data_IF_626657641378
#
_entry.id   IF_626657641378
#
_cell.length_a   1.000
_cell.length_b   1.000
_cell.length_c   1.000
_cell.angle_alpha   90.00
_cell.angle_beta   90.00
_cell.angle_gamma   90.00
#
_symmetry.space_group_name_H-M   'P 1'
#
loop_
_entity.id
_entity.type
_entity.pdbx_description
1 polymer ?
#
# COMPACT_ATOMS: atom_id res chain seq x y z
N UNK A 1 -10.81 -16.45 -28.14
CA UNK A 1 -11.46 -14.98 -27.39
C UNK A 1 -9.98 -14.69 -27.24
N UNK A 2 -9.72 -13.36 -27.38
CA UNK A 2 -8.77 -12.37 -26.60
C UNK A 2 -9.54 -11.97 -25.55
N UNK A 3 -8.28 -12.16 -24.35
CA UNK A 3 -8.40 -11.10 -22.66
C UNK A 3 -9.04 -9.45 -22.80
N UNK A 4 -9.59 -9.82 -22.47
CA UNK A 4 -10.35 -7.90 -22.01
C UNK A 4 -9.32 -7.59 -20.55
N UNK A 5 -8.54 -7.02 -20.53
CA UNK A 5 -8.07 -6.94 -19.02
C UNK A 5 -7.95 -4.96 -18.99
N UNK A 6 -9.04 -4.44 -17.79
CA UNK A 6 -9.19 -3.03 -17.85
C UNK A 6 -8.13 -2.81 -16.43
N UNK A 7 -7.31 -1.77 -16.20
CA UNK A 7 -7.01 -0.78 -15.40
C UNK A 7 -7.69 0.15 -14.75
N UNK A 8 -8.41 0.49 -13.78
CA UNK A 8 -8.12 1.85 -13.21
C UNK A 8 -7.59 2.40 -12.41
N UNK A 9 -7.08 3.47 -12.18
CA UNK A 9 -6.46 4.60 -11.59
C UNK A 9 -7.02 5.45 -10.84
N UNK A 10 -7.17 6.12 -10.00
CA UNK A 10 -8.20 6.82 -9.43
C UNK A 10 -7.37 8.34 -9.09
N UNK A 11 -7.27 9.38 -9.96
CA UNK A 11 -6.36 10.09 -10.34
C UNK A 11 -6.40 11.45 -9.16
N UNK A 12 -4.63 11.60 -8.99
CA UNK A 12 -4.45 11.98 -7.71
C UNK A 12 -5.22 12.04 -6.47
N UNK A 13 -5.64 10.47 -6.03
CA UNK A 13 -6.50 10.08 -5.03
C UNK A 13 -6.68 10.92 -4.06
N UNK A 14 -5.66 10.64 -3.06
CA UNK A 14 -6.25 11.52 -1.48
C UNK A 14 -6.06 12.97 -1.97
N UNK A 15 -5.35 13.53 -2.93
CA UNK A 15 -5.84 15.18 -2.92
C UNK A 15 -7.55 15.27 -3.60
N UNK A 16 -7.90 14.30 -4.12
CA UNK A 16 -8.97 14.09 -4.98
C UNK A 16 -10.06 14.19 -3.89
N UNK A 17 -9.55 12.74 -2.94
CA UNK A 17 -10.79 13.30 -1.67
C UNK A 17 -10.50 14.34 -0.50
N UNK A 18 -9.36 14.87 -0.38
CA UNK A 18 -9.46 16.21 -0.06
C UNK A 18 -10.71 17.01 -0.03
N UNK A 19 -10.34 17.16 -1.56
CA UNK A 19 -11.25 18.62 -2.62
C UNK A 19 -12.68 18.06 -2.35
N UNK A 20 -13.08 16.91 -2.23
CA UNK A 20 -14.33 16.61 -2.33
C UNK A 20 -15.09 17.42 -1.00
N UNK A 21 -14.53 17.10 0.42
CA UNK A 21 -14.76 18.00 1.66
C UNK A 21 -14.12 19.50 1.66
N UNK A 22 -13.46 19.65 1.19
CA UNK A 22 -13.21 21.01 1.30
C UNK A 22 -13.15 22.28 -0.21
N UNK A 23 -14.05 22.28 -0.93
CA UNK A 23 -13.73 22.82 -2.41
C UNK A 23 -12.60 24.28 -2.53
N UNK A 24 -11.99 24.65 -1.15
CA UNK A 24 -11.05 25.93 -0.98
C UNK A 24 -9.73 25.25 -1.66
N UNK A 25 -9.76 23.95 -1.84
CA UNK A 25 -8.66 23.43 -1.97
C UNK A 25 -8.29 23.06 -3.70
N UNK A 26 -9.37 23.43 -4.49
CA UNK A 26 -9.37 23.40 -5.82
C UNK A 26 -8.61 24.61 -6.47
N UNK A 27 -7.32 23.99 -7.59
CA UNK A 27 -6.89 24.76 -8.00
C UNK A 27 -5.64 24.75 -8.06
N UNK A 28 -5.26 24.66 -6.36
CA UNK A 28 -4.17 25.19 -5.78
C UNK A 28 -3.35 23.88 -5.42
N UNK A 29 -2.01 24.27 -5.70
CA UNK A 29 -1.12 23.19 -5.25
C UNK A 29 -0.64 22.85 -4.11
N UNK A 30 -1.53 21.53 -3.79
CA UNK A 30 -1.97 20.84 -2.56
C UNK A 30 -0.53 19.45 -2.18
N UNK A 31 -0.35 19.52 -0.95
CA UNK A 31 0.52 18.01 -0.88
C UNK A 31 -0.16 17.45 0.51
N UNK A 32 -0.32 16.19 -0.12
CA UNK A 32 -0.43 15.32 1.67
C UNK A 32 0.36 14.33 1.72
N UNK A 33 0.64 14.55 3.66
CA UNK A 33 1.45 13.95 3.54
C UNK A 33 2.06 15.09 5.29
N UNK A 34 3.27 14.84 6.03
CA UNK A 34 3.35 15.53 7.41
C UNK A 34 4.35 14.88 8.01
N UNK A 35 4.84 15.67 9.31
CA UNK A 35 6.12 15.56 10.10
C UNK A 35 6.90 16.14 9.30
N UNK A 36 8.05 16.17 10.27
CA UNK A 36 9.69 16.71 9.77
C UNK A 36 9.87 15.75 8.72
N UNK A 37 9.98 14.49 9.54
CA UNK A 37 10.54 13.59 8.41
C UNK A 37 9.70 12.84 7.58
N UNK A 38 8.22 13.52 7.48
CA UNK A 38 7.36 12.98 6.64
C UNK A 38 8.13 13.08 4.98
N UNK A 39 7.44 12.38 3.96
CA UNK A 39 7.01 12.44 2.84
C UNK A 39 5.55 12.62 2.21
N UNK A 40 5.97 13.09 0.80
CA UNK A 40 4.82 13.56 0.23
C UNK A 40 3.90 12.11 -0.04
N UNK A 41 3.04 11.97 -0.14
CA UNK A 41 1.87 10.95 -0.31
C UNK A 41 1.63 10.87 -1.09
N UNK A 42 0.86 11.52 -1.20
CA UNK A 42 0.09 12.41 -2.94
C UNK A 42 -0.07 13.84 -3.11
N UNK A 43 0.31 14.15 -4.21
CA UNK A 43 0.19 15.76 -4.42
C UNK A 43 -0.50 15.90 -5.79
N UNK A 44 -0.68 17.60 -5.60
CA UNK A 44 -1.67 18.26 -6.64
C UNK A 44 -1.05 17.60 -8.33
N UNK A 45 -2.28 17.92 -9.19
CA UNK A 45 -1.17 18.54 -10.45
C UNK A 45 -0.60 19.65 -10.57
N UNK A 46 -1.21 21.01 -9.67
CA UNK A 46 -0.48 22.12 -10.13
C UNK A 46 1.08 21.93 -8.81
N UNK A 47 0.69 20.88 -8.31
CA UNK A 47 2.07 20.68 -7.24
C UNK A 47 3.43 20.33 -8.01
N UNK A 48 2.52 18.85 -9.37
CA UNK A 48 3.65 18.67 -9.91
C UNK A 48 4.24 19.35 -11.06
N UNK A 49 3.67 20.61 -11.49
CA UNK A 49 4.10 21.28 -12.41
C UNK A 49 5.30 22.22 -11.54
N UNK A 50 5.81 22.10 -10.35
CA UNK A 50 6.50 22.61 -9.60
C UNK A 50 7.69 21.30 -9.43
N UNK A 51 7.50 20.18 -10.34
CA UNK A 51 8.73 19.19 -9.60
C UNK A 51 8.25 17.91 -8.67
N UNK A 52 7.07 18.54 -7.99
CA UNK A 52 7.00 17.67 -6.98
C UNK A 52 6.51 16.24 -6.81
N UNK A 53 6.97 15.25 -6.54
CA UNK A 53 6.45 13.61 -6.71
C UNK A 53 6.30 12.74 -5.57
N UNK A 54 5.55 12.08 -5.50
CA UNK A 54 5.24 11.10 -4.39
C UNK A 54 6.58 10.21 -3.80
N UNK A 55 6.35 10.12 -2.52
CA UNK A 55 8.07 9.52 -1.91
C UNK A 55 9.18 10.71 -1.75
N UNK A 56 8.75 12.17 -2.22
CA UNK A 56 9.90 12.85 -2.20
C UNK A 56 9.86 13.87 -0.22
N UNK A 57 10.66 13.65 0.41
CA UNK A 57 10.51 14.34 1.25
C UNK A 57 10.25 15.90 1.62
N UNK A 58 9.22 16.33 2.40
CA UNK A 58 8.13 16.75 2.34
C UNK A 58 9.21 18.61 2.56
N UNK A 59 10.39 19.07 3.08
CA UNK A 59 11.21 19.66 3.35
C UNK A 59 11.66 20.09 1.48
N UNK A 60 12.02 18.50 1.11
CA UNK A 60 12.02 19.22 -0.20
C UNK A 60 11.18 19.46 -1.30
N UNK A 61 9.86 19.11 -1.35
CA UNK A 61 9.41 19.41 -2.02
C UNK A 61 8.37 21.03 -1.35
N UNK A 62 8.39 21.51 -0.27
CA UNK A 62 8.44 23.03 -0.38
C UNK A 62 9.75 23.82 -0.54
N UNK A 63 10.47 23.29 -0.84
CA UNK A 63 11.68 23.95 -1.44
C UNK A 63 11.29 24.24 -3.06
N UNK A 64 10.82 23.43 -3.23
CA UNK A 64 10.09 23.45 -4.83
C UNK A 64 8.93 23.92 -5.18
N UNK A 65 8.11 23.92 -4.30
CA UNK A 65 6.87 24.70 -4.18
C UNK A 65 6.53 25.36 -2.94
N UNK A 66 7.19 26.49 -3.03
CA UNK A 66 6.96 27.05 -1.51
C UNK A 66 5.48 27.41 -1.47
N UNK A 67 4.75 27.73 -1.88
CA UNK A 67 3.45 28.20 -2.01
C UNK A 67 2.03 26.52 -1.92
N UNK A 68 2.54 25.72 -1.82
CA UNK A 68 2.22 24.68 -1.86
C UNK A 68 1.10 24.07 -0.16
N UNK A 69 0.12 24.05 -0.01
CA UNK A 69 -0.40 23.68 1.51
C UNK A 69 -0.14 22.58 1.45
N UNK A 70 0.51 22.21 2.68
CA UNK A 70 0.36 20.98 3.37
C UNK A 70 -0.36 20.34 3.94
N UNK A 71 -0.72 19.18 4.20
CA UNK A 71 -1.92 18.70 4.99
C UNK A 71 -1.62 17.31 4.94
N UNK A 72 -1.97 16.91 6.30
CA UNK A 72 -2.15 15.22 6.93
C UNK A 72 -3.13 14.92 6.62
N UNK A 73 -3.26 13.05 5.60
CA UNK A 73 -4.07 13.10 5.01
C UNK A 73 -4.72 12.07 6.01
N UNK A 74 -6.33 11.92 5.65
CA UNK A 74 -7.19 11.51 6.54
C UNK A 74 -7.47 9.69 5.50
N UNK A 75 -6.82 9.05 6.53
CA UNK A 75 -6.87 7.66 5.84
C UNK A 75 -8.30 6.64 5.80
N UNK A 76 -9.13 7.18 7.02
CA UNK A 76 -10.34 7.05 7.29
C UNK A 76 -11.02 7.33 6.27
N UNK A 77 -11.40 9.33 5.42
CA UNK A 77 -11.75 9.08 4.67
C UNK A 77 -11.66 8.25 3.36
N UNK A 78 -10.18 8.16 3.34
CA UNK A 78 -9.86 7.44 2.10
C UNK A 78 -10.50 6.26 2.02
N UNK A 79 -10.51 5.50 3.20
CA UNK A 79 -10.92 4.14 2.88
C UNK A 79 -11.91 3.91 2.62
N UNK A 80 -13.01 4.72 3.19
CA UNK A 80 -14.68 5.14 2.48
C UNK A 80 -15.02 5.32 1.69
N UNK A 81 -14.34 6.36 0.80
CA UNK A 81 -14.25 6.46 -0.88
C UNK A 81 -13.49 5.71 -1.64
N UNK A 82 -12.70 4.81 -0.97
CA UNK A 82 -11.94 3.92 -2.11
C UNK A 82 -13.13 2.37 -1.74
N UNK A 83 -13.96 2.40 -0.70
CA UNK A 83 -14.62 1.21 -0.22
C UNK A 83 -15.96 2.06 -1.55
N UNK A 84 -16.82 2.78 -1.40
CA UNK A 84 -17.60 2.89 -2.20
C UNK A 84 -17.66 2.64 -3.76
N UNK A 85 -15.93 3.33 -4.03
CA UNK A 85 -15.61 3.06 -5.59
C UNK A 85 -15.23 1.61 -5.67
N UNK A 86 -15.02 0.63 -5.09
CA UNK A 86 -15.26 -0.57 -4.85
C UNK A 86 -16.73 -1.24 -4.89
N UNK A 87 -17.34 -0.92 -4.13
CA UNK A 87 -18.96 -1.60 -4.16
C UNK A 87 -19.34 -1.54 -6.16
N UNK A 88 -19.33 -0.19 -6.65
CA UNK A 88 -19.41 0.06 -7.61
C UNK A 88 -19.21 -0.64 -8.50
N UNK A 89 -17.77 -1.26 -8.69
CA UNK A 89 -16.82 -1.80 -9.71
C UNK A 89 -17.94 -2.95 -9.44
N UNK A 90 -17.77 -3.93 -8.13
CA UNK A 90 -18.26 -5.24 -7.89
C UNK A 90 -19.71 -5.19 -8.26
N UNK A 91 -20.50 -4.56 -8.03
CA UNK A 91 -21.61 -4.96 -8.95
C UNK A 91 -21.79 -4.99 -10.27
N UNK A 92 -21.12 -4.16 -10.86
CA UNK A 92 -20.88 -4.22 -12.92
C UNK A 92 -19.87 -5.52 -13.08
N UNK A 93 -18.85 -5.66 -12.88
CA UNK A 93 -17.46 -6.18 -13.59
C UNK A 93 -17.66 -7.61 -12.63
N UNK A 94 -17.25 -8.86 -13.54
CA UNK A 94 -17.03 -10.41 -13.40
C UNK A 94 -16.45 -10.61 -12.59
N UNK A 95 -15.03 -10.19 -12.36
CA UNK A 95 -13.81 -10.11 -11.94
C UNK A 95 -13.13 -9.08 -11.62
N UNK A 96 -12.97 -8.87 -10.48
CA UNK A 96 -12.25 -7.75 -9.69
C UNK A 96 -10.97 -7.61 -8.80
N UNK A 97 -10.15 -7.60 -9.23
CA UNK A 97 -8.96 -7.34 -8.29
C UNK A 97 -8.59 -6.05 -7.73
N UNK A 98 -8.72 -5.67 -6.28
CA UNK A 98 -8.42 -4.25 -5.76
C UNK A 98 -6.87 -4.58 -5.39
N UNK A 99 -6.10 -3.75 -6.51
CA UNK A 99 -4.52 -3.87 -6.07
C UNK A 99 -3.97 -2.79 -5.49
N UNK A 100 -4.84 -1.82 -4.90
CA UNK A 100 -4.47 -0.61 -3.93
C UNK A 100 -5.52 0.05 -3.25
N UNK A 101 -5.58 0.74 -2.88
CA UNK A 101 -6.90 1.86 -2.29
C UNK A 101 -7.40 2.61 -3.20
N UNK A 102 -6.79 2.77 -4.57
CA UNK A 102 -7.54 3.72 -5.47
C UNK A 102 -6.73 2.86 -6.97
N UNK A 103 -6.37 1.81 -7.12
CA UNK A 103 -6.09 0.93 -8.22
C UNK A 103 -6.68 -0.53 -8.39
N UNK A 104 -7.68 -0.62 -9.80
CA UNK A 104 -8.40 -1.76 -9.84
C UNK A 104 -7.89 -2.19 -11.26
N UNK A 105 -8.03 -3.83 -10.83
CA UNK A 105 -8.22 -4.95 -12.47
C UNK A 105 -9.12 -5.54 -12.47
N UNK A 106 -10.13 -5.60 -13.71
CA UNK A 106 -11.16 -6.05 -13.91
C UNK A 106 -10.66 -6.50 -14.95
N UNK A 107 -11.27 -8.53 -15.42
CA UNK A 107 -11.64 -9.04 -16.11
C UNK A 107 -12.91 -8.96 -16.54
N UNK A 108 -13.08 -8.88 -17.70
CA UNK A 108 -14.19 -8.40 -18.69
C UNK A 108 -14.14 -9.18 -19.94
N UNK A 109 -13.50 -10.31 -20.09
CA UNK A 109 -13.31 -11.17 -21.26
C UNK A 109 -14.55 -11.71 -21.50
N UNK A 110 -14.94 -11.59 -22.60
CA UNK A 110 -16.19 -11.80 -22.86
C UNK A 110 -17.78 -11.05 -23.23
N UNK A 111 -17.63 -9.98 -22.67
CA UNK A 111 -18.33 -8.91 -22.27
C UNK A 111 -18.61 -7.85 -23.70
N UNK A 112 -17.58 -8.43 -24.64
CA UNK A 112 -17.31 -7.15 -26.27
C UNK A 112 -18.38 -7.71 -26.76
N UNK A 113 -19.10 -9.08 -27.01
CA UNK A 113 -20.44 -9.50 -27.74
C UNK A 113 -21.68 -8.63 -27.46
N UNK A 114 -21.72 -8.59 -26.41
CA UNK A 114 -23.05 -7.83 -25.72
C UNK A 114 -23.00 -5.92 -26.06
N UNK A 115 -21.93 -5.40 -24.97
CA UNK A 115 -21.96 -4.31 -24.89
C UNK A 115 -20.65 -3.02 -25.90
N UNK A 116 -19.51 -3.81 -26.30
CA UNK A 116 -18.44 -3.54 -26.87
C UNK A 116 -17.94 -3.10 -25.45
N UNK A 117 -15.92 -3.50 -25.09
CA UNK A 117 -15.71 -3.57 -23.78
C UNK A 117 -15.60 -1.87 -23.51
N UNK A 118 -15.20 -1.33 -24.72
CA UNK A 118 -14.70 -0.08 -24.12
C UNK A 118 -15.56 0.47 -23.76
N UNK A 119 -16.67 0.77 -24.48
CA UNK A 119 -17.63 1.65 -23.92
C UNK A 119 -18.04 1.15 -22.73
N UNK A 120 -18.62 -0.11 -22.61
CA UNK A 120 -19.06 -0.83 -21.19
C UNK A 120 -18.04 -0.14 -20.04
N UNK A 121 -16.72 -0.11 -20.53
CA UNK A 121 -16.00 0.44 -19.30
C UNK A 121 -16.18 1.92 -19.32
N UNK A 122 -16.00 2.57 -20.46
CA UNK A 122 -16.33 3.36 -20.27
C UNK A 122 -17.52 4.60 -19.60
N UNK A 123 -19.05 3.52 -19.27
CA UNK A 123 -20.26 3.75 -18.66
C UNK A 123 -19.87 3.66 -17.69
N UNK A 124 -18.41 2.41 -17.08
CA UNK A 124 -18.73 2.29 -15.69
C UNK A 124 -17.88 3.59 -14.92
N UNK A 125 -16.94 4.15 -15.46
CA UNK A 125 -15.87 5.34 -15.14
C UNK A 125 -17.08 6.58 -15.06
N UNK A 126 -17.35 6.72 -16.08
CA UNK A 126 -18.67 8.01 -15.66
C UNK A 126 -19.58 7.57 -14.74
N UNK A 127 -20.37 6.37 -14.40
CA UNK A 127 -20.91 5.85 -13.06
C UNK A 127 -20.09 6.26 -12.07
N UNK A 128 -19.04 5.42 -11.94
CA UNK A 128 -18.26 6.03 -10.50
C UNK A 128 -17.90 7.33 -10.57
N UNK A 129 -17.47 7.87 -11.71
CA UNK A 129 -17.37 9.69 -11.49
C UNK A 129 -18.86 10.32 -10.81
N UNK A 130 -19.72 10.30 -11.24
CA UNK A 130 -20.89 10.66 -11.19
C UNK A 130 -21.74 9.87 -9.85
N UNK A 131 -20.95 9.31 -8.79
CA UNK A 131 -21.60 8.98 -7.63
C UNK A 131 -21.11 9.07 -6.56
N UNK A 132 -19.16 9.07 -6.96
CA UNK A 132 -18.35 9.35 -5.73
C UNK A 132 -18.03 10.91 -6.21
N UNK A 133 -17.51 11.64 -6.88
CA UNK A 133 -17.19 12.58 -7.35
C UNK A 133 -15.37 12.94 -7.41
N UNK A 134 -15.49 11.49 -7.82
CA UNK A 134 -13.51 10.95 -7.90
C UNK A 134 -13.38 10.58 -9.05
N UNK A 135 -12.23 11.87 -9.94
CA UNK A 135 -11.95 11.97 -11.68
C UNK A 135 -10.76 10.48 -11.68
N UNK A 136 -11.07 9.72 -12.25
CA UNK A 136 -10.07 8.39 -12.77
C UNK A 136 -9.80 8.12 -14.18
N UNK A 137 -9.04 7.45 -14.42
CA UNK A 137 -8.75 7.18 -15.84
C UNK A 137 -8.01 5.64 -15.78
N UNK A 138 -8.50 5.36 -17.16
CA UNK A 138 -8.39 3.22 -17.47
C UNK A 138 -7.89 3.29 -18.78
N UNK A 139 -7.23 2.35 -18.32
CA UNK A 139 -7.34 1.65 -20.41
C UNK A 139 -7.86 0.14 -20.03
N UNK A 140 -7.89 -0.25 -21.46
CA UNK A 140 -8.29 -1.64 -21.61
C UNK A 140 -6.89 -2.57 -22.51
N UNK A 141 -7.21 -3.22 -22.08
CA UNK A 141 -5.78 -4.22 -23.12
C UNK A 141 -6.29 -5.79 -22.88
N UNK A 142 -4.72 -6.34 -23.90
CA UNK A 142 -5.14 -8.28 -23.32
C UNK A 142 -4.80 -8.59 -21.88
N UNK A 143 -4.15 -7.67 -21.41
CA UNK A 143 -3.47 -8.30 -19.87
C UNK A 143 -2.93 -6.53 -19.12
N UNK A 144 -2.90 -7.31 -17.63
CA UNK A 144 -2.90 -6.39 -16.59
C UNK A 144 -1.26 -5.30 -16.83
N UNK A 145 0.03 -5.94 -17.55
CA UNK A 145 0.63 -5.07 -17.51
C UNK A 145 0.64 -3.86 -18.48
N UNK A 146 0.21 -3.97 -19.83
CA UNK A 146 -0.12 -3.59 -20.72
C UNK A 146 -1.29 -2.36 -20.46
N UNK A 147 -2.75 -2.92 -19.51
CA UNK A 147 -3.34 -2.24 -19.16
C UNK A 147 -3.02 -1.08 -18.25
N UNK A 148 -1.90 -1.43 -17.69
CA UNK A 148 -1.67 -0.53 -16.33
C UNK A 148 -0.09 0.65 -16.77
N UNK A 149 0.14 0.36 -17.98
CA UNK A 149 0.96 1.30 -18.91
C UNK A 149 0.41 2.43 -19.54
N UNK A 150 -1.02 1.42 -20.19
CA UNK A 150 -2.08 2.29 -21.08
C UNK A 150 -2.61 3.74 -20.05
N UNK A 151 -3.03 3.26 -18.86
CA UNK A 151 -3.75 4.35 -17.81
C UNK A 151 -2.56 5.31 -17.52
N UNK A 152 -1.33 4.77 -17.19
CA UNK A 152 -0.50 5.54 -16.85
C UNK A 152 -0.15 6.98 -18.11
N UNK A 153 -0.03 6.34 -19.47
CA UNK A 153 0.16 7.08 -20.15
C UNK A 153 -0.96 8.18 -20.33
N UNK A 154 -2.34 7.67 -20.08
CA UNK A 154 -3.53 8.03 -20.72
C UNK A 154 -3.99 9.37 -19.55
N UNK A 155 -3.04 9.28 -18.28
CA UNK A 155 -3.43 10.34 -17.53
C UNK A 155 -2.92 11.61 -17.53
N UNK A 156 -3.98 12.61 -17.58
CA UNK A 156 -5.04 13.78 -18.06
C UNK A 156 -4.81 13.84 -19.59
N UNK A 157 -4.95 13.23 -20.00
CA UNK A 157 -5.00 13.01 -21.35
C UNK A 157 -6.63 12.68 -21.86
N UNK A 158 -6.73 11.11 -21.77
CA UNK A 158 -7.84 10.47 -22.10
C UNK A 158 -7.48 8.79 -21.56
N UNK A 159 -8.75 8.36 -21.60
CA UNK A 159 -9.30 6.78 -21.47
C UNK A 159 -8.51 5.81 -22.49
N UNK A 160 -7.28 5.18 -22.94
CA UNK A 160 -7.15 3.99 -23.75
C UNK A 160 -7.85 3.05 -23.62
N UNK A 161 -7.95 2.60 -25.23
CA UNK A 161 -7.53 0.80 -25.58
C UNK A 161 -7.01 0.65 -26.55
N UNK A 162 -6.28 -0.42 -25.84
CA UNK A 162 -4.67 -0.90 -26.64
C UNK A 162 -5.34 -2.17 -27.02
N UNK A 163 -5.71 -2.64 -28.70
CA UNK A 163 -5.76 -3.94 -28.69
C UNK A 163 -4.56 -4.10 -29.00
N UNK A 164 -4.57 -5.84 -28.83
CA UNK A 164 -3.50 -7.27 -28.99
C UNK A 164 -2.89 -6.91 -30.60
N UNK A 165 -2.96 -6.10 -31.84
CA UNK A 165 -2.27 -5.93 -32.94
C UNK A 165 -1.15 -4.66 -32.50
N UNK A 166 -1.78 -3.73 -31.67
CA UNK A 166 -1.28 -2.19 -31.74
C UNK A 166 -0.40 -2.19 -29.79
N UNK A 167 -0.42 -3.47 -29.85
CA UNK A 167 0.71 -3.51 -28.18
C UNK A 167 1.97 -3.05 -27.97
N UNK A 168 2.86 -3.72 -29.33
CA UNK A 168 4.25 -3.62 -29.49
C UNK A 168 4.22 -2.70 -29.84
N UNK A 169 3.78 -2.04 -30.69
CA UNK A 169 4.05 -0.16 -30.65
C UNK A 169 3.33 0.62 -30.26
N UNK A 170 2.47 0.36 -28.89
CA UNK A 170 2.34 1.35 -28.51
C UNK A 170 3.81 1.38 -27.10
N UNK A 171 4.18 -0.12 -26.81
CA UNK A 171 5.28 -0.14 -25.96
C UNK A 171 6.38 0.41 -26.29
N UNK A 172 7.28 0.15 -27.42
CA UNK A 172 7.89 0.04 -27.96
C UNK A 172 8.67 1.29 -27.84
N UNK A 173 7.74 2.66 -28.04
CA UNK A 173 9.12 4.10 -27.85
C UNK A 173 8.72 4.33 -26.40
N UNK A 174 8.26 3.76 -25.64
CA UNK A 174 8.12 3.68 -23.97
C UNK A 174 9.05 3.82 -22.99
N UNK A 175 9.54 4.07 -22.19
CA UNK A 175 10.56 4.63 -21.43
C UNK A 175 10.18 3.14 -20.81
N UNK A 176 11.55 2.20 -20.61
CA UNK A 176 11.74 0.76 -19.30
C UNK A 176 11.22 1.23 -17.88
N UNK A 177 11.33 2.47 -17.66
CA UNK A 177 10.79 2.91 -16.11
C UNK A 177 8.89 2.41 -16.20
N UNK A 178 8.33 2.72 -17.58
CA UNK A 178 7.10 2.43 -17.42
C UNK A 178 6.61 1.37 -17.10
N UNK A 179 7.58 0.32 -17.27
CA UNK A 179 7.22 -1.36 -17.11
C UNK A 179 7.21 -1.32 -15.24
N UNK A 180 5.90 -1.86 -15.01
CA UNK A 180 5.41 -2.16 -13.54
C UNK A 180 6.79 -3.43 -12.88
N UNK A 181 7.38 -2.90 -11.88
CA UNK A 181 8.55 -2.98 -10.85
C UNK A 181 9.82 -2.79 -11.50
N UNK A 182 10.23 -1.74 -12.58
CA UNK A 182 11.26 -1.26 -13.00
C UNK A 182 11.06 -0.39 -12.19
N UNK A 183 12.10 -0.10 -10.49
CA UNK A 183 12.52 1.07 -9.72
C UNK A 183 13.72 2.08 -10.55
N UNK A 184 14.27 2.57 -9.78
CA UNK A 184 15.27 3.75 -9.73
C UNK A 184 16.53 2.70 -10.11
N UNK A 185 16.88 1.58 -9.18
CA UNK A 185 17.97 0.61 -9.54
C UNK A 185 18.13 -0.05 -10.64
N UNK A 186 17.07 -0.36 -10.63
CA UNK A 186 16.97 -1.32 -12.04
C UNK A 186 16.75 -0.77 -13.50
N UNK A 187 16.48 0.66 -13.47
CA UNK A 187 16.49 1.37 -14.38
C UNK A 187 17.80 1.66 -14.66
N UNK A 188 18.86 2.46 -13.51
CA UNK A 188 20.19 2.53 -13.59
C UNK A 188 20.86 1.26 -13.99
N UNK A 189 20.74 -0.21 -13.49
CA UNK A 189 21.11 -0.54 -14.25
C UNK A 189 21.49 -1.36 -15.67
N UNK A 190 19.79 -0.77 -16.16
CA UNK A 190 19.56 -0.99 -17.71
C UNK A 190 20.41 0.24 -18.56
N UNK A 191 20.13 1.24 -17.82
CA UNK A 191 20.32 2.44 -18.38
C UNK A 191 22.22 2.63 -18.34
N UNK A 192 23.10 2.09 -17.93
CA UNK A 192 24.54 1.52 -17.87
C UNK A 192 24.81 0.72 -19.09
N UNK A 193 23.96 -0.24 -19.22
CA UNK A 193 23.99 -0.76 -20.52
C UNK A 193 23.41 -0.49 -21.97
N UNK A 194 22.93 0.92 -21.90
CA UNK A 194 22.37 1.30 -22.96
C UNK A 194 20.83 0.86 -23.30
N UNK A 195 20.05 0.17 -22.48
CA UNK A 195 18.67 -0.35 -22.26
C UNK A 195 18.01 1.20 -21.58
N UNK A 196 16.95 2.05 -22.60
CA UNK A 196 16.54 2.83 -21.91
C UNK A 196 14.95 2.83 -22.06
N UNK A 197 14.77 1.48 -23.58
CA UNK A 197 13.29 2.09 -24.15
C UNK A 197 12.57 0.51 -24.04
N UNK A 198 11.63 0.61 -23.56
CA UNK A 198 10.58 -0.89 -23.63
C UNK A 198 11.25 -2.12 -25.21
N UNK A 199 11.28 -1.36 -26.57
CA UNK A 199 11.78 -1.72 -27.42
C UNK A 199 13.34 -2.03 -27.50
N UNK A 200 14.34 -1.22 -26.92
CA UNK A 200 15.57 -2.08 -26.84
C UNK A 200 16.09 -3.30 -25.61
N UNK A 201 14.86 -2.94 -24.63
CA UNK A 201 14.73 -4.08 -23.75
C UNK A 201 14.35 -5.59 -24.62
N UNK A 202 12.78 -5.12 -25.25
CA UNK A 202 12.61 -6.73 -25.60
C UNK A 202 13.31 -7.09 -26.67
N UNK A 203 14.27 -6.95 -27.42
CA UNK A 203 15.49 -7.04 -28.59
C UNK A 203 16.24 -7.99 -27.87
N UNK A 204 16.16 -7.77 -26.38
CA UNK A 204 17.38 -8.47 -25.92
C UNK A 204 17.73 -9.92 -25.76
N UNK A 205 18.48 -11.02 -25.76
CA UNK A 205 17.80 -12.24 -25.60
C UNK A 205 17.87 -12.34 -23.62
N UNK A 206 16.72 -12.88 -23.77
CA UNK A 206 16.11 -13.28 -22.35
C UNK A 206 17.34 -13.92 -21.50
N UNK A 207 17.89 -14.86 -21.81
CA UNK A 207 19.21 -15.31 -20.65
C UNK A 207 19.65 -14.45 -20.58
N UNK A 208 20.30 -13.34 -21.37
CA UNK A 208 20.82 -12.59 -21.33
C UNK A 208 20.60 -11.83 -19.35
N UNK A 209 19.54 -11.08 -20.06
CA UNK A 209 18.53 -10.34 -18.87
C UNK A 209 18.71 -11.33 -17.61
N UNK A 210 18.36 -12.67 -17.72
CA UNK A 210 17.99 -13.20 -16.35
C UNK A 210 19.63 -13.55 -16.26
N UNK A 211 20.31 -13.42 -17.02
CA UNK A 211 22.25 -13.52 -16.15
C UNK A 211 22.23 -12.08 -15.47
N UNK A 212 22.24 -10.90 -15.77
CA UNK A 212 22.25 -9.88 -15.21
C UNK A 212 21.66 -9.44 -14.09
N UNK A 213 19.82 -9.96 -14.03
CA UNK A 213 19.21 -9.38 -13.11
C UNK A 213 18.08 -10.25 -12.46
N UNK A 214 18.72 -11.66 -12.64
CA UNK A 214 17.71 -13.03 -12.19
C UNK A 214 16.53 -13.23 -12.91
N UNK A 215 15.59 -14.36 -12.14
CA UNK A 215 14.78 -14.68 -12.35
C UNK A 215 13.74 -13.40 -13.11
N UNK A 216 13.69 -12.24 -12.36
CA UNK A 216 13.25 -11.02 -12.75
C UNK A 216 13.64 -10.05 -13.94
N UNK A 217 14.54 -10.54 -14.46
CA UNK A 217 15.34 -10.50 -16.12
C UNK A 217 14.01 -10.74 -17.44
N UNK A 218 14.12 -11.90 -16.92
CA UNK A 218 13.35 -12.81 -17.82
C UNK A 218 11.50 -12.30 -17.61
N UNK A 219 11.15 -11.98 -16.62
CA UNK A 219 9.63 -11.26 -16.08
C UNK A 219 9.71 -9.71 -16.87
N UNK A 220 11.10 -9.22 -16.70
CA UNK A 220 11.21 -8.09 -17.66
C UNK A 220 10.82 -7.61 -19.08
N UNK A 221 11.48 -9.08 -19.92
CA UNK A 221 11.62 -9.02 -20.51
C UNK A 221 10.32 -9.93 -21.79
N UNK A 222 9.27 -10.49 -20.83
CA UNK A 222 8.28 -10.92 -21.01
C UNK A 222 7.37 -9.73 -21.71
N UNK A 223 7.68 -8.64 -20.63
CA UNK A 223 6.46 -7.56 -20.20
C UNK A 223 6.55 -6.96 -21.03
N UNK A 224 7.76 -6.26 -21.14
CA UNK A 224 8.46 -5.72 -22.61
C UNK A 224 7.78 -6.23 -24.38
N UNK A 225 7.82 -7.61 -24.42
CA UNK A 225 7.03 -8.41 -25.21
C UNK A 225 5.18 -8.18 -25.19
N UNK A 226 4.83 -7.35 -24.33
CA UNK A 226 3.58 -7.13 -23.60
C UNK A 226 2.96 -8.89 -23.29
N UNK A 227 3.80 -9.13 -23.03
CA UNK A 227 3.28 -10.72 -22.44
C UNK A 227 3.32 -10.51 -20.81
N UNK A 228 1.98 -10.91 -20.36
CA UNK A 228 1.38 -11.13 -19.16
C UNK A 228 0.40 -12.14 -19.22
N UNK A 229 0.69 -13.16 -18.21
CA UNK A 229 -0.44 -14.47 -18.10
C UNK A 229 -1.10 -14.16 -16.67
N UNK A 230 -1.08 -13.06 -16.25
CA UNK A 230 -1.37 -13.13 -14.63
C UNK A 230 -2.79 -13.48 -14.69
N UNK A 231 -3.26 -13.56 -13.94
CA UNK A 231 -4.83 -13.47 -13.88
C UNK A 231 -5.07 -12.48 -12.72
N UNK A 232 -6.41 -11.71 -12.92
CA UNK A 232 -6.99 -10.88 -11.87
C UNK A 232 -7.67 -11.79 -11.18
N UNK A 233 -6.91 -11.87 -9.81
CA UNK A 233 -6.93 -12.21 -8.39
C UNK A 233 -8.21 -11.44 -7.45
N UNK A 234 -9.57 -11.66 -7.44
CA UNK A 234 -10.73 -11.50 -6.57
C UNK A 234 -10.06 -10.69 -5.04
N UNK A 235 -9.15 -12.01 -4.66
CA UNK A 235 -9.00 -12.35 -3.35
C UNK A 235 -7.38 -12.82 -3.55
N UNK A 236 -6.96 -11.65 -2.29
CA UNK A 236 -5.34 -12.44 -1.84
C UNK A 236 -5.08 -12.49 -0.13
N UNK A 237 -5.10 -13.37 0.31
CA UNK A 237 -5.23 -13.81 1.83
C UNK A 237 -3.81 -12.36 2.49
N UNK A 238 -4.33 -12.12 3.09
CA UNK A 238 -3.42 -11.10 4.41
C UNK A 238 -1.92 -11.90 4.55
N UNK A 239 -0.92 -11.75 4.16
CA UNK A 239 0.30 -12.31 4.48
C UNK A 239 1.09 -11.66 5.80
N UNK A 240 1.08 -10.91 5.91
CA UNK A 240 1.22 -10.22 7.25
C UNK A 240 0.57 -8.58 7.70
N UNK A 241 0.96 -8.40 8.91
CA UNK A 241 0.23 -7.23 9.42
C UNK A 241 1.35 -6.48 10.18
N UNK A 242 1.65 -5.47 9.80
CA UNK A 242 2.94 -4.59 10.32
C UNK A 242 2.97 -2.53 10.93
N UNK A 243 3.57 -2.46 11.59
CA UNK A 243 3.35 -1.07 11.67
C UNK A 243 4.70 -0.84 12.32
N UNK A 244 5.08 0.80 11.79
CA UNK A 244 6.58 1.27 11.83
C UNK A 244 6.48 2.81 12.51
N UNK A 245 7.39 2.69 13.48
CA UNK A 245 7.40 4.20 13.74
C UNK A 245 8.67 5.18 13.27
N UNK A 246 8.69 5.98 13.14
CA UNK A 246 9.62 6.82 12.48
C UNK A 246 9.75 8.14 13.57
N UNK A 247 10.76 8.09 14.56
CA UNK A 247 10.89 8.86 15.39
C UNK A 247 11.18 10.19 15.04
N UNK A 248 10.74 11.85 15.08
CA UNK A 248 10.96 12.51 15.08
C UNK A 248 12.39 13.31 15.00
N UNK A 249 13.36 12.90 16.34
CA UNK A 249 14.38 12.85 16.59
C UNK A 249 15.04 11.27 16.47
N UNK A 250 16.12 11.13 16.04
CA UNK A 250 16.81 9.93 16.87
C UNK A 250 17.13 10.07 17.94
N UNK A 251 16.57 8.22 18.39
CA UNK A 251 16.77 8.18 20.19
C UNK A 251 17.53 7.31 20.41
N UNK A 252 18.08 7.43 22.23
CA UNK A 252 19.05 5.92 22.67
C UNK A 252 17.94 5.95 23.94
N UNK A 253 16.61 6.36 24.00
CA UNK A 253 16.07 5.89 25.57
C UNK A 253 15.23 4.49 25.10
N UNK A 254 15.96 3.54 25.63
CA UNK A 254 15.88 2.50 25.81
C UNK A 254 13.61 1.93 26.27
N UNK A 255 13.88 2.98 27.53
CA UNK A 255 12.07 2.81 27.82
C UNK A 255 11.37 3.44 27.33
N UNK A 256 11.63 4.81 26.77
CA UNK A 256 10.76 5.23 25.17
C UNK A 256 10.73 4.35 24.22
N UNK A 257 11.37 3.27 23.95
CA UNK A 257 11.85 2.39 22.56
C UNK A 257 11.17 1.07 22.87
N UNK A 258 11.17 0.47 24.07
CA UNK A 258 9.45 -0.47 24.36
C UNK A 258 8.72 0.46 24.87
N UNK A 259 8.70 0.78 25.05
CA UNK A 259 6.78 1.82 25.45
C UNK A 259 6.31 1.84 23.49
N UNK A 260 7.12 2.28 22.89
CA UNK A 260 6.72 2.32 21.70
C UNK A 260 6.21 0.94 20.76
N UNK A 261 7.42 -0.21 21.24
CA UNK A 261 6.92 -1.40 20.96
C UNK A 261 5.64 -2.31 21.30
N UNK A 262 5.92 -1.57 22.84
CA UNK A 262 4.45 -2.13 23.54
C UNK A 262 2.58 -1.63 22.92
N UNK A 263 2.67 -0.37 22.59
CA UNK A 263 1.95 0.28 21.64
C UNK A 263 1.62 -0.66 20.99
N UNK A 264 2.65 -0.97 19.88
CA UNK A 264 2.77 -1.27 18.15
C UNK A 264 2.21 -2.75 18.73
N UNK A 265 2.87 -3.62 19.31
CA UNK A 265 2.31 -5.02 19.75
C UNK A 265 0.38 -4.77 19.92
N UNK A 266 0.38 -3.91 20.87
CA UNK A 266 -1.34 -3.85 21.43
C UNK A 266 -1.88 -3.53 20.23
N UNK A 267 -1.66 -2.48 19.53
CA UNK A 267 -2.08 -2.52 18.19
C UNK A 267 -2.36 -3.03 16.74
N UNK A 268 -1.52 -4.15 16.83
CA UNK A 268 -1.67 -5.63 16.08
C UNK A 268 -2.13 -6.41 16.58
N UNK A 269 -2.28 -6.44 18.06
CA UNK A 269 -3.24 -7.81 18.53
C UNK A 269 -4.31 -7.63 18.92
N UNK A 270 -5.04 -6.44 18.97
CA UNK A 270 -6.03 -6.04 18.39
C UNK A 270 -6.51 -6.17 16.77
N UNK A 271 -5.80 -5.73 16.00
CA UNK A 271 -6.33 -6.05 14.77
C UNK A 271 -5.98 -7.41 14.24
N UNK A 272 -5.51 -8.18 15.10
CA UNK A 272 -5.82 -10.12 14.49
C UNK A 272 -6.93 -10.19 15.31
N UNK A 273 -7.11 -10.23 16.85
CA UNK A 273 -8.22 -10.32 17.20
C UNK A 273 -9.85 -10.22 16.66
N UNK A 274 -10.03 -8.48 16.06
CA UNK A 274 -10.95 -7.85 15.49
C UNK A 274 -11.24 -8.57 13.75
N UNK A 275 -9.56 -9.09 13.47
CA UNK A 275 -10.04 -9.96 12.20
C UNK A 275 -10.11 -11.49 12.16
N UNK A 276 -10.23 -11.75 12.84
CA UNK A 276 -10.57 -13.24 13.62
C UNK A 276 -8.89 -14.13 12.86
N UNK A 277 -7.53 -13.32 13.18
CA UNK A 277 -6.50 -13.48 12.49
C UNK A 277 -5.51 -14.05 13.96
N UNK A 278 -4.70 -15.36 13.69
CA UNK A 278 -3.64 -15.93 14.86
C UNK A 278 -2.65 -15.55 14.07
N UNK A 279 -1.11 -14.89 14.67
CA UNK A 279 0.20 -15.22 14.12
C UNK A 279 1.09 -16.29 14.26
N UNK A 280 1.94 -16.43 13.73
CA UNK A 280 2.63 -17.74 14.26
C UNK A 280 4.22 -16.98 14.45
N UNK A 281 4.33 -15.89 13.43
CA UNK A 281 5.92 -14.67 13.66
C UNK A 281 5.84 -13.80 13.97
N UNK A 282 6.66 -13.29 15.12
CA UNK A 282 6.46 -11.99 15.52
C UNK A 282 8.15 -11.63 14.79
N UNK A 283 8.58 -10.52 13.93
CA UNK A 283 9.53 -9.57 13.63
C UNK A 283 9.89 -8.27 14.00
N UNK A 284 10.84 -8.15 14.66
CA UNK A 284 10.89 -6.91 15.48
C UNK A 284 12.21 -6.40 14.13
N UNK A 285 12.06 -4.62 13.66
CA UNK A 285 12.74 -3.95 12.67
C UNK A 285 13.11 -3.20 13.56
N UNK A 286 14.34 -2.80 13.25
CA UNK A 286 15.62 -1.34 13.91
C UNK A 286 15.78 -0.75 12.56
N UNK A 287 16.00 0.40 12.55
CA UNK A 287 16.69 1.42 11.80
C UNK A 287 17.69 2.63 12.52
N UNK A 288 19.04 2.77 12.75
CA UNK A 288 19.77 3.47 13.07
C UNK A 288 19.88 4.60 12.02
N UNK A 289 20.15 5.81 13.08
CA UNK A 289 20.36 7.19 12.61
C UNK A 289 21.40 7.07 11.17
N UNK A 290 22.42 6.24 11.11
CA UNK A 290 22.78 6.33 9.80
C UNK A 290 22.50 5.44 8.49
N UNK A 291 20.69 4.69 8.46
CA UNK A 291 20.03 4.22 7.54
C UNK A 291 20.76 2.73 7.47
N UNK A 292 21.73 1.92 8.70
CA UNK A 292 21.29 0.58 8.75
C UNK A 292 19.79 0.18 9.43
N UNK A 293 19.74 -0.89 8.30
CA UNK A 293 18.60 -1.58 9.27
C UNK A 293 18.47 -3.19 9.13
N UNK A 294 18.16 -3.38 11.02
CA UNK A 294 18.54 -4.56 11.36
C UNK A 294 17.19 -5.38 11.81
N UNK A 295 17.12 -6.57 11.28
CA UNK A 295 15.46 -7.34 11.84
C UNK A 295 15.69 -8.56 12.45
N UNK A 296 15.17 -8.82 13.24
CA UNK A 296 14.87 -10.31 13.93
C UNK A 296 13.76 -10.90 13.93
N UNK A 297 13.33 -12.40 13.35
CA UNK A 297 12.10 -12.80 14.14
C UNK A 297 12.46 -14.11 15.00
N UNK A 298 11.07 -14.38 15.64
CA UNK A 298 10.91 -15.63 16.33
C UNK A 298 9.56 -16.40 15.53
N UNK A 299 9.58 -17.77 15.66
CA UNK A 299 8.37 -18.09 15.63
C UNK A 299 7.68 -18.76 16.70
N UNK A 300 6.51 -18.31 16.85
CA UNK A 300 5.33 -18.85 18.67
C UNK A 300 4.80 -19.74 17.78
N UNK A 301 4.05 -20.03 18.69
CA UNK A 301 2.34 -21.03 18.34
C UNK A 301 1.81 -19.67 17.90
N UNK A 302 0.67 -20.29 17.23
CA UNK A 302 0.00 -19.54 17.21
C UNK A 302 -1.20 -19.02 18.58
N UNK A 303 -1.21 -17.82 18.11
CA UNK A 303 -1.50 -16.65 18.64
C UNK A 303 -1.81 -14.98 18.31
N UNK A 304 -2.87 -14.84 19.37
CA UNK A 304 -3.29 -13.15 19.30
C UNK A 304 -3.16 -12.66 20.58
N UNK A 305 -2.36 -13.43 21.65
CA UNK A 305 -2.58 -12.81 23.17
C UNK A 305 -1.51 -11.77 23.02
N UNK A 306 -1.69 -10.95 23.79
CA UNK A 306 -1.02 -9.62 23.81
C UNK A 306 0.79 -9.79 24.46
N UNK A 307 0.17 -10.41 25.71
CA UNK A 307 1.13 -10.47 26.61
C UNK A 307 2.30 -11.64 26.09
N UNK A 308 2.23 -13.05 25.29
CA UNK A 308 2.57 -13.60 24.47
C UNK A 308 3.83 -12.81 23.75
N UNK A 309 2.92 -11.94 22.59
CA UNK A 309 3.44 -11.61 21.27
C UNK A 309 4.25 -9.85 22.03
N UNK A 310 3.91 -9.39 23.60
CA UNK A 310 4.64 -8.33 23.81
C UNK A 310 6.04 -9.10 24.24
N UNK A 311 6.02 -10.29 25.08
CA UNK A 311 7.25 -10.76 25.90
C UNK A 311 8.17 -11.57 24.87
N UNK A 312 7.87 -11.68 23.16
CA UNK A 312 8.82 -12.10 22.62
C UNK A 312 8.73 -10.78 21.42
N UNK A 313 8.79 -9.79 21.25
CA UNK A 313 8.98 -8.63 20.64
C UNK A 313 9.90 -7.76 21.45
N UNK A 314 9.79 -7.85 22.62
CA UNK A 314 10.94 -7.00 24.07
C UNK A 314 12.10 -7.81 23.59
N UNK A 315 11.93 -9.88 23.67
CA UNK A 315 13.17 -9.85 23.96
C UNK A 315 13.70 -10.22 22.33
N UNK A 316 13.42 -10.20 21.30
CA UNK A 316 13.53 -9.68 20.17
C UNK A 316 14.61 -8.61 20.13
N UNK A 317 13.94 -7.41 20.69
CA UNK A 317 14.48 -5.70 20.84
C UNK A 317 15.46 -5.97 21.40
N UNK A 318 15.92 -6.82 22.64
CA UNK A 318 17.21 -6.74 23.55
C UNK A 318 17.84 -7.21 23.09
N UNK A 319 17.74 -8.76 21.80
CA UNK A 319 18.36 -9.23 21.35
C UNK A 319 19.28 -8.48 19.81
N UNK A 320 18.10 -7.53 19.68
CA UNK A 320 18.83 -6.85 18.54
C UNK A 320 19.43 -5.33 18.44
N UNK A 321 18.94 -4.80 19.34
CA UNK A 321 19.67 -3.59 19.73
C UNK A 321 20.92 -3.66 20.91
N UNK A 322 22.10 -4.12 19.80
CA UNK A 322 23.24 -4.02 20.57
C UNK A 322 24.55 -2.90 20.59
N UNK A 323 24.39 -2.18 19.50
CA UNK A 323 24.81 -1.10 19.02
C UNK A 323 24.38 0.40 19.82
N UNK A 324 25.14 0.81 20.41
CA UNK A 324 25.05 2.26 21.27
C UNK A 324 24.83 3.01 20.38
N UNK A 325 23.88 3.04 19.20
CA UNK A 325 23.80 4.32 18.14
C UNK A 325 22.27 4.32 18.27
N UNK A 326 22.08 5.95 17.77
CA UNK A 326 20.32 6.57 18.22
C UNK A 326 19.61 5.71 16.67
N UNK A 327 18.52 5.59 17.66
CA UNK A 327 17.47 4.40 16.20
C UNK A 327 16.77 5.84 15.79
N UNK A 328 16.55 5.84 14.60
CA UNK A 328 15.77 6.33 13.50
C UNK A 328 14.07 5.85 13.48
N UNK A 329 14.16 4.30 13.26
CA UNK A 329 13.23 3.81 13.20
C UNK A 329 12.82 2.93 14.17
N UNK A 330 11.39 2.03 14.43
CA UNK A 330 11.20 0.71 15.14
C UNK A 330 10.12 0.36 14.47
N UNK A 331 9.76 -0.89 14.14
CA UNK A 331 8.40 -1.79 13.68
C UNK A 331 8.57 -3.13 14.04
N UNK A 332 7.19 -3.34 14.24
CA UNK A 332 7.09 -4.40 14.51
C UNK A 332 6.03 -5.12 13.45
N UNK A 333 6.33 -6.50 13.21
CA UNK A 333 5.38 -7.09 12.24
C UNK A 333 4.80 -8.44 12.45
N UNK A 334 3.95 -8.82 12.39
CA UNK A 334 2.99 -10.25 12.63
C UNK A 334 2.78 -10.84 10.93
N UNK A 335 3.32 -12.25 11.16
CA UNK A 335 3.58 -12.76 10.05
C UNK A 335 2.90 -14.08 9.82
N UNK A 336 2.92 -15.10 9.11
CA UNK A 336 2.06 -16.71 9.49
C UNK A 336 0.90 -16.67 9.67
N UNK A 337 0.19 -15.90 9.00
CA UNK A 337 -1.37 -15.51 9.91
C UNK A 337 -2.20 -16.72 9.21
N UNK A 338 -3.35 -17.02 9.73
CA UNK A 338 -4.14 -18.36 9.67
C UNK A 338 -5.57 -17.51 10.58
N UNK A 339 -6.21 -17.87 9.85
CA UNK A 339 -7.86 -17.78 10.50
C UNK A 339 -8.18 -18.55 11.65
N UNK A 340 -8.55 -17.83 12.62
CA UNK A 340 -8.93 -18.88 14.03
C UNK A 340 -9.41 -17.84 14.73
N UNK A 341 -9.88 -18.30 15.70
CA UNK A 341 -9.89 -18.04 16.90
C UNK A 341 -8.95 -17.91 18.39
N UNK A 342 -8.71 -17.59 19.00
CA UNK A 342 -7.36 -17.71 20.00
C UNK A 342 -7.77 -19.00 20.47
N UNK A 343 -6.89 -20.04 20.52
CA UNK A 343 -6.56 -21.23 21.20
C UNK A 343 -6.32 -20.73 22.71
N UNK A 344 -6.93 -21.55 23.77
CA UNK A 344 -6.09 -21.50 24.96
C UNK A 344 -4.91 -22.26 24.61
N UNK A 345 -4.29 -22.12 25.31
CA UNK A 345 -3.18 -22.98 25.72
C UNK A 345 -3.15 -22.91 27.14
N UNK A 346 -3.47 -24.23 27.52
CA UNK A 346 -4.09 -24.99 28.90
C UNK A 346 -2.44 -24.57 30.12
N UNK A 347 -1.26 -24.52 29.63
CA UNK A 347 -0.11 -23.96 30.18
C UNK A 347 0.19 -22.66 29.98
N UNK A 348 -0.70 -21.59 29.52
CA UNK A 348 -0.12 -20.44 29.60
C UNK A 348 -1.15 -19.40 29.34
N UNK A 349 -1.98 -19.96 29.09
CA UNK A 349 -3.57 -18.96 29.15
C UNK A 349 -4.62 -19.18 30.19
N UNK A 350 -5.09 -18.42 31.28
CA UNK A 350 -6.34 -18.12 31.78
C UNK A 350 -7.54 -18.03 31.10
N UNK A 351 -8.64 -18.93 31.31
CA UNK A 351 -9.96 -18.14 31.16
C UNK A 351 -10.28 -16.87 31.45
N UNK A 352 -9.46 -16.42 32.28
CA UNK A 352 -9.65 -14.86 32.90
C UNK A 352 -8.69 -14.09 32.05
N UNK A 353 -7.46 -14.01 31.47
CA UNK A 353 -6.73 -13.44 30.70
C UNK A 353 -7.85 -13.27 29.02
N UNK A 354 -8.12 -14.67 28.68
CA UNK A 354 -9.44 -14.37 27.36
C UNK A 354 -10.08 -13.69 27.90
N UNK A 355 -11.07 -13.33 29.00
CA UNK A 355 -11.53 -12.46 29.36
C UNK A 355 -11.83 -11.16 29.07
N UNK A 356 -10.37 -11.19 29.86
CA UNK A 356 -10.01 -9.43 29.96
C UNK A 356 -9.38 -8.99 28.56
N UNK A 357 -9.18 -9.82 27.60
CA UNK A 357 -8.90 -9.49 26.18
C UNK A 357 -10.32 -9.26 25.57
N UNK A 358 -10.99 -9.61 25.65
CA UNK A 358 -12.87 -9.38 24.97
C UNK A 358 -13.09 -8.38 25.61
N UNK A 359 -12.90 -8.41 27.12
CA UNK A 359 -13.37 -6.77 28.20
C UNK A 359 -12.62 -5.62 26.89
N UNK A 360 -11.30 -5.85 27.03
CA UNK A 360 -10.97 -4.41 26.71
C UNK A 360 -10.95 -4.29 25.04
N UNK A 361 -11.42 -5.39 23.96
CA UNK A 361 -11.78 -5.39 23.11
C UNK A 361 -13.02 -4.67 22.60
N UNK A 362 -14.16 -5.12 23.54
CA UNK A 362 -15.62 -4.27 23.28
C UNK A 362 -15.39 -2.52 24.05
N UNK A 363 -14.62 -2.34 24.52
CA UNK A 363 -14.46 -0.97 25.30
C UNK A 363 -13.93 -0.43 24.09
N UNK A 364 -12.73 -0.86 23.48
CA UNK A 364 -12.10 -0.31 22.31
C UNK A 364 -12.97 -0.57 20.84
N UNK A 365 -13.77 -0.99 20.64
CA UNK A 365 -14.66 -1.27 20.00
C UNK A 365 -15.75 -0.10 20.13
N UNK A 366 -16.19 -0.24 21.14
CA UNK A 366 -17.07 1.35 21.70
C UNK A 366 -16.73 2.38 21.55
N UNK A 367 -15.38 2.73 21.94
CA UNK A 367 -15.20 4.12 22.58
C UNK A 367 -13.99 4.40 22.08
N UNK A 368 -13.11 3.66 20.75
CA UNK A 368 -11.94 4.17 20.35
C UNK A 368 -10.94 3.50 21.05
N UNK A 369 -9.69 2.88 20.22
CA UNK A 369 -8.65 2.01 20.28
C UNK A 369 -7.63 2.94 21.39
N UNK A 370 -7.85 4.24 22.30
CA UNK A 370 -7.24 4.50 23.11
C UNK A 370 -8.15 4.86 24.48
N UNK A 371 -8.87 3.90 24.33
CA UNK A 371 -10.21 4.14 25.50
C UNK A 371 -9.38 3.20 26.46
N UNK A 372 -8.65 2.25 26.38
CA UNK A 372 -7.96 1.04 27.23
C UNK A 372 -6.93 0.99 26.82
N UNK A 373 -5.69 1.03 27.49
CA UNK A 373 -4.68 1.34 27.03
C UNK A 373 -3.71 0.81 28.50
N UNK A 374 -2.11 -0.08 28.46
CA UNK A 374 -1.48 -0.70 29.21
C UNK A 374 -0.89 0.76 29.71
N UNK A 375 -0.79 0.70 30.94
CA UNK A 375 0.02 2.17 31.52
C UNK A 375 1.28 2.49 31.38
N UNK A 376 1.94 1.31 31.05
CA UNK A 376 3.59 1.32 29.84
C UNK A 376 3.25 1.51 28.44
N UNK A 377 1.96 1.74 28.39
CA UNK A 377 2.05 2.08 26.31
C UNK A 377 1.13 3.90 26.76
N UNK A 378 0.64 3.81 27.29
CA UNK A 378 0.13 5.28 27.68
C UNK A 378 0.62 6.46 27.00
N UNK A 379 1.80 6.46 26.39
CA UNK A 379 2.91 7.85 26.19
C UNK A 379 2.77 7.54 24.51
N UNK A 380 1.97 6.27 24.09
CA UNK A 380 2.33 6.04 22.64
C UNK A 380 0.90 6.54 21.88
N UNK A 381 0.88 7.94 22.13
CA UNK A 381 -0.48 8.34 20.92
C UNK A 381 -0.09 8.09 19.67
N UNK A 382 -1.05 6.43 19.51
CA UNK A 382 -1.08 6.45 17.89
C UNK A 382 -1.80 7.61 17.28
N UNK A 383 -1.16 7.96 15.75
CA UNK A 383 -1.87 9.29 15.38
C UNK A 383 -3.47 8.44 14.48
N UNK A 384 -4.11 7.77 15.49
CA UNK A 384 -5.46 7.43 15.02
C UNK A 384 -6.04 7.54 16.12
N UNK A 385 -6.28 9.33 15.46
CA UNK A 385 -7.74 9.39 15.65
C UNK A 385 -8.71 8.56 15.27
N UNK A 386 -9.47 7.96 15.78
CA UNK A 386 -11.17 7.66 15.24
C UNK A 386 -11.24 5.91 14.13
N UNK A 387 -10.06 5.21 13.67
CA UNK A 387 -10.38 4.43 12.87
C UNK A 387 -11.51 3.16 13.07
N UNK A 388 -12.04 3.22 14.18
CA UNK A 388 -12.59 2.00 14.81
C UNK A 388 -14.30 2.35 15.19
N UNK A 389 -14.49 3.58 15.51
CA UNK A 389 -15.59 3.74 15.54
C UNK A 389 -16.97 3.98 14.86
N UNK A 390 -16.62 3.86 13.44
CA UNK A 390 -17.54 4.24 12.27
C UNK A 390 -17.67 2.63 11.50
N UNK A 391 -17.17 1.65 11.54
CA UNK A 391 -18.03 0.78 10.70
C UNK A 391 -18.90 -0.11 11.97
N UNK A 392 -19.41 0.47 12.29
CA UNK A 392 -21.36 0.07 12.45
C UNK A 392 -22.13 1.13 12.62
N UNK A 393 -22.27 1.67 11.50
CA UNK A 393 -23.50 2.54 11.13
C UNK A 393 -24.30 1.96 9.95
#
# INVERSE_FOLDING_TARGET
MNRAIVHIDMNTFFVSCERLTNSELNGIPLIIGGGERGVVASCSYEARRFGVRSAMPIQMALRLCPQAKVMKGDMELYSRLSYDVTEIIQEKAPVVEKASIDEFYLDITGMDRFYGSYKWTNELAQRITKETGLPLTFALSINKTVSKIGTGEGKQKQNLEIPEHLVQSFLNPLSVRKIPMVGDKTFQLLSRIGIRTIKTLSEMPAEALQRMIGQNGIELWKKANGIDNNPVEPYTERKSISTEHTFSQDTIDIDKLRRVILGMVEKLSYQLRSEQWLTSTVTVKIRYANFDTETKQCRVQYTSADHLLTQTAMNLFDKLYQRRMRLRLIGVRFSGLVRGTYQIDLFNDTEEMLALYQAMDRMKNRYGFDAVMRCAGASFKSNTKDEILKRKK
#
